data_IF_181581285264
#
_entry.id   IF_181581285264
#
_cell.length_a   1.000
_cell.length_b   1.000
_cell.length_c   1.000
_cell.angle_alpha   90.00
_cell.angle_beta   90.00
_cell.angle_gamma   90.00
#
_symmetry.space_group_name_H-M   'P 1'
#
loop_
_entity.id
_entity.type
_entity.pdbx_description
1 polymer ?
#
# COMPACT_ATOMS: atom_id res chain seq x y z
N UNK A 1 22.49 -1.72 -24.62
CA UNK A 1 21.20 -1.67 -24.47
C UNK A 1 19.68 -2.09 -25.65
N UNK A 2 20.24 -2.74 -26.73
CA UNK A 2 19.46 -3.61 -27.73
C UNK A 2 19.05 -5.23 -26.83
N UNK A 3 20.50 -5.91 -26.55
CA UNK A 3 20.19 -7.36 -26.02
C UNK A 3 19.98 -7.69 -24.49
N UNK A 4 19.39 -6.35 -24.07
CA UNK A 4 18.54 -6.47 -22.73
C UNK A 4 17.07 -6.40 -22.93
N UNK A 5 16.69 -5.79 -23.74
CA UNK A 5 15.02 -5.99 -24.25
C UNK A 5 14.74 -7.41 -24.37
N UNK A 6 15.54 -7.97 -24.99
CA UNK A 6 15.30 -9.54 -25.89
C UNK A 6 15.26 -10.34 -24.59
N UNK A 7 16.39 -10.13 -23.53
CA UNK A 7 15.98 -10.94 -22.10
C UNK A 7 15.07 -10.66 -21.32
N UNK A 8 14.32 -9.66 -21.19
CA UNK A 8 12.81 -9.40 -20.50
C UNK A 8 11.58 -9.68 -21.62
N UNK A 9 11.86 -9.82 -22.87
CA UNK A 9 10.79 -10.48 -23.68
C UNK A 9 10.78 -11.37 -23.93
N UNK A 10 12.21 -12.28 -23.10
CA UNK A 10 11.98 -13.56 -23.32
C UNK A 10 11.87 -14.39 -22.15
N UNK A 11 11.68 -13.76 -20.77
CA UNK A 11 11.00 -13.74 -20.22
C UNK A 11 9.48 -13.62 -19.58
N UNK A 12 9.07 -12.76 -19.91
CA UNK A 12 7.66 -12.45 -19.97
C UNK A 12 7.40 -13.69 -21.65
N UNK A 13 6.49 -15.11 -20.81
CA UNK A 13 5.87 -15.72 -22.11
C UNK A 13 5.32 -14.71 -22.95
N UNK A 14 4.91 -14.61 -24.39
CA UNK A 14 4.22 -14.16 -25.04
C UNK A 14 2.71 -14.31 -24.85
N UNK A 15 1.52 -12.96 -24.55
CA UNK A 15 0.28 -13.62 -24.11
C UNK A 15 0.14 -14.93 -25.25
N UNK A 16 -0.67 -15.89 -24.81
CA UNK A 16 -1.02 -16.95 -25.17
C UNK A 16 -2.18 -16.20 -26.82
N UNK A 17 -1.58 -15.89 -27.70
CA UNK A 17 -2.68 -15.88 -29.03
C UNK A 17 -3.68 -15.82 -28.85
N UNK A 18 -4.59 -16.81 -27.98
CA UNK A 18 -5.44 -17.50 -27.69
C UNK A 18 -6.14 -17.62 -26.37
N UNK A 19 -5.19 -16.97 -25.34
CA UNK A 19 -6.30 -16.84 -24.18
C UNK A 19 -7.62 -16.33 -23.80
N UNK A 20 -8.53 -16.93 -23.74
CA UNK A 20 -9.78 -16.15 -23.56
C UNK A 20 -9.64 -15.00 -22.72
N UNK A 21 -10.30 -14.11 -22.72
CA UNK A 21 -9.84 -12.88 -22.01
C UNK A 21 -10.20 -13.22 -20.57
N UNK A 22 -9.56 -12.71 -19.72
CA UNK A 22 -9.78 -13.10 -18.06
C UNK A 22 -10.85 -12.99 -18.01
N UNK A 23 -12.22 -13.83 -17.22
CA UNK A 23 -13.03 -13.55 -16.66
C UNK A 23 -12.77 -12.29 -15.86
N UNK A 24 -11.94 -11.58 -15.20
CA UNK A 24 -11.61 -10.89 -14.34
C UNK A 24 -11.00 -9.74 -14.54
N UNK A 25 -11.95 -8.18 -14.14
CA UNK A 25 -11.17 -7.26 -14.20
C UNK A 25 -10.76 -6.34 -13.18
N UNK A 26 -10.00 -5.12 -13.24
CA UNK A 26 -9.82 -4.32 -11.97
C UNK A 26 -10.85 -3.59 -11.78
N UNK A 27 -11.47 -3.61 -10.46
CA UNK A 27 -12.32 -2.25 -10.19
C UNK A 27 -11.55 -0.78 -10.31
N UNK A 28 -9.98 -0.93 -10.25
CA UNK A 28 -9.25 0.21 -9.74
C UNK A 28 -9.25 1.29 -10.58
N UNK A 29 -9.31 1.03 -12.13
CA UNK A 29 -9.55 1.83 -13.15
C UNK A 29 -10.28 2.53 -13.40
N UNK A 30 -12.13 2.21 -12.62
CA UNK A 30 -12.92 2.82 -12.36
C UNK A 30 -12.88 3.68 -11.49
N UNK A 31 -12.67 3.66 -10.59
CA UNK A 31 -13.03 4.47 -8.82
C UNK A 31 -11.84 4.75 -8.52
N UNK A 32 -10.42 4.83 -9.01
CA UNK A 32 -9.04 5.10 -8.20
C UNK A 32 -7.96 5.56 -9.19
N UNK A 33 -7.36 6.36 -8.16
CA UNK A 33 -5.94 6.50 -9.00
C UNK A 33 -5.16 6.98 -7.90
N UNK A 34 -3.26 6.64 -8.63
CA UNK A 34 -2.40 6.73 -7.77
C UNK A 34 -1.78 8.10 -8.27
N UNK A 35 -1.16 8.88 -7.50
CA UNK A 35 -0.68 10.01 -7.09
C UNK A 35 0.63 10.39 -6.63
N UNK A 36 1.83 10.03 -7.54
CA UNK A 36 2.90 9.96 -7.34
C UNK A 36 3.92 11.53 -7.40
N UNK A 37 5.21 11.05 -6.70
CA UNK A 37 5.52 12.49 -5.38
C UNK A 37 5.98 13.49 -6.85
N UNK A 38 5.84 13.39 -7.88
CA UNK A 38 6.42 14.19 -9.15
C UNK A 38 4.93 14.50 -9.65
N UNK A 39 3.65 14.60 -9.10
CA UNK A 39 2.28 14.87 -9.75
C UNK A 39 2.00 14.16 -10.58
N UNK A 40 2.76 13.00 -11.61
CA UNK A 40 2.15 11.79 -12.10
C UNK A 40 0.97 10.89 -12.00
N UNK A 41 0.29 10.66 -12.47
CA UNK A 41 -1.20 9.66 -12.37
C UNK A 41 -0.75 8.47 -13.01
N UNK A 42 -0.91 7.30 -12.21
CA UNK A 42 -0.99 5.95 -12.72
C UNK A 42 -2.14 5.48 -12.30
N UNK A 43 -2.67 4.02 -13.09
CA UNK A 43 -3.75 3.43 -12.88
C UNK A 43 -3.66 2.56 -11.53
N UNK A 44 -2.78 2.11 -10.74
CA UNK A 44 -2.73 1.79 -9.32
C UNK A 44 -1.19 1.25 -8.86
N UNK A 45 -0.98 0.65 -7.79
CA UNK A 45 0.32 0.44 -6.92
C UNK A 45 0.85 -0.45 -7.91
N UNK A 46 0.38 -1.01 -8.90
CA UNK A 46 1.52 -1.92 -9.81
C UNK A 46 1.71 -1.52 -10.81
N UNK A 47 1.90 -0.34 -11.33
CA UNK A 47 2.50 0.59 -12.30
C UNK A 47 3.50 1.62 -11.94
N UNK A 48 4.43 0.73 -10.84
CA UNK A 48 5.40 1.65 -10.23
C UNK A 48 6.23 1.79 -11.44
N UNK A 49 6.94 1.19 -12.51
CA UNK A 49 7.93 1.96 -13.78
C UNK A 49 6.95 2.49 -14.62
N UNK A 50 6.03 3.23 -14.60
CA UNK A 50 5.40 4.31 -15.54
C UNK A 50 5.01 3.45 -16.69
N UNK A 51 5.03 2.16 -16.52
CA UNK A 51 4.39 1.72 -18.16
C UNK A 51 3.33 2.30 -18.85
N UNK A 52 2.67 2.97 -18.08
CA UNK A 52 1.11 3.90 -18.85
C UNK A 52 1.44 4.92 -17.42
N UNK A 53 1.87 6.44 -17.75
CA UNK A 53 1.68 8.06 -17.01
C UNK A 53 0.21 8.15 -17.93
N UNK A 54 -1.02 8.16 -16.67
CA UNK A 54 -2.29 8.56 -17.59
C UNK A 54 -2.39 10.42 -17.49
N UNK A 55 -1.86 10.65 -16.82
CA UNK A 55 -2.03 12.25 -16.67
C UNK A 55 -0.81 12.90 -15.69
N UNK A 56 -1.15 14.35 -15.64
CA UNK A 56 0.17 14.89 -14.00
C UNK A 56 -1.11 16.30 -13.33
N UNK A 57 -1.18 15.96 -12.58
CA UNK A 57 -1.76 16.82 -11.49
C UNK A 57 -1.26 18.50 -11.55
N UNK A 58 -0.23 18.30 -11.68
CA UNK A 58 0.59 19.95 -11.82
C UNK A 58 0.15 20.28 -12.58
N UNK A 59 -0.53 20.07 -14.15
CA UNK A 59 -0.61 20.09 -15.06
C UNK A 59 -1.79 20.39 -16.09
N UNK A 60 -2.83 19.48 -15.14
CA UNK A 60 -4.08 19.12 -15.50
C UNK A 60 -5.20 19.22 -14.33
N UNK A 61 -6.26 19.04 -14.48
CA UNK A 61 -7.65 18.92 -13.44
C UNK A 61 -7.36 17.04 -13.53
N UNK A 62 -8.03 16.88 -12.28
CA UNK A 62 -8.13 15.61 -11.99
C UNK A 62 -9.32 14.83 -12.63
N UNK A 63 -10.15 15.97 -12.97
CA UNK A 63 -11.31 15.64 -13.98
C UNK A 63 -11.33 15.16 -15.68
N UNK A 64 -10.43 16.13 -16.15
CA UNK A 64 -9.31 15.69 -17.00
C UNK A 64 -8.45 14.63 -17.27
N UNK A 65 -8.37 14.34 -16.32
CA UNK A 65 -7.24 13.65 -16.24
C UNK A 65 -8.00 12.04 -16.19
N UNK A 66 -9.01 11.88 -15.25
CA UNK A 66 -9.78 10.58 -15.15
C UNK A 66 -10.99 10.10 -16.13
N UNK A 67 -11.28 11.52 -16.32
CA UNK A 67 -12.58 10.85 -17.54
C UNK A 67 -11.22 11.74 -18.95
N UNK A 68 -9.99 11.32 -19.01
CA UNK A 68 -9.65 11.52 -20.38
C UNK A 68 -9.75 10.31 -21.03
N UNK A 69 -8.97 10.41 -22.18
CA UNK A 69 -9.11 8.99 -23.34
C UNK A 69 -8.02 8.01 -22.82
N UNK A 70 -7.09 8.34 -21.97
CA UNK A 70 -6.20 7.55 -21.37
C UNK A 70 -7.16 6.56 -20.26
N UNK A 71 -7.55 7.07 -19.99
CA UNK A 71 -8.40 5.97 -18.65
C UNK A 71 -9.54 5.63 -19.71
N UNK A 72 -10.36 6.28 -20.21
CA UNK A 72 -11.22 5.11 -21.53
C UNK A 72 -10.63 4.64 -22.02
N UNK A 73 -9.58 4.70 -22.65
CA UNK A 73 -8.98 3.69 -23.37
C UNK A 73 -8.58 2.30 -21.91
N UNK A 74 -7.94 2.68 -21.41
CA UNK A 74 -7.69 1.68 -20.08
C UNK A 74 -8.92 0.47 -19.75
N UNK A 75 -10.01 1.51 -19.40
CA UNK A 75 -11.64 0.68 -19.40
C UNK A 75 -12.17 -0.07 -20.54
N UNK A 76 -11.72 0.79 -21.67
CA UNK A 76 -12.42 -0.34 -22.65
C UNK A 76 -11.75 -1.16 -22.76
N UNK A 77 -10.08 -1.53 -22.68
CA UNK A 77 -9.44 -2.27 -22.81
C UNK A 77 -9.65 -3.59 -21.95
N UNK A 78 -10.11 -3.25 -20.72
CA UNK A 78 -10.37 -3.98 -19.03
C UNK A 78 -11.90 -4.84 -19.68
N UNK A 79 -12.87 -3.98 -20.27
CA UNK A 79 -14.16 -4.24 -20.63
C UNK A 79 -13.57 -5.36 -21.75
N UNK A 80 -13.57 -4.77 -22.62
CA UNK A 80 -13.37 -5.98 -24.13
C UNK A 80 -12.48 -7.43 -23.70
N UNK A 81 -11.85 -6.99 -22.49
CA UNK A 81 -10.26 -8.04 -22.29
C UNK A 81 -8.91 -7.91 -23.14
N UNK A 82 -9.16 -7.15 -24.23
CA UNK A 82 -7.70 -6.36 -24.95
C UNK A 82 -6.97 -6.15 -23.87
N UNK A 83 -6.43 -6.52 -22.76
CA UNK A 83 -5.61 -6.34 -21.80
C UNK A 83 -4.11 -5.68 -22.41
N UNK A 84 -4.04 -4.64 -21.55
CA UNK A 84 -2.75 -4.14 -21.99
C UNK A 84 -1.44 -5.49 -21.12
N UNK A 85 -0.20 -5.59 -21.45
CA UNK A 85 1.23 -6.46 -21.42
C UNK A 85 1.03 -6.54 -19.58
N UNK A 86 0.69 -5.42 -19.07
CA UNK A 86 1.82 -5.38 -17.66
C UNK A 86 -0.15 -5.73 -16.90
N UNK A 87 -1.27 -5.48 -17.44
CA UNK A 87 -2.46 -5.93 -17.04
C UNK A 87 -2.94 -7.88 -17.01
N UNK A 88 -2.38 -8.03 -17.71
CA UNK A 88 -2.56 -9.22 -18.41
C UNK A 88 -2.17 -10.69 -16.80
N UNK A 89 -1.01 -10.05 -15.96
CA UNK A 89 -1.06 -11.20 -14.96
C UNK A 89 -1.16 -10.16 -13.20
N UNK A 90 -2.17 -9.06 -12.96
CA UNK A 90 -1.97 -8.27 -12.59
C UNK A 90 -3.20 -8.66 -11.40
N UNK A 91 -2.51 -9.01 -10.15
CA UNK A 91 -3.29 -9.53 -9.37
C UNK A 91 -4.10 -8.67 -8.82
N UNK A 92 -4.83 -7.18 -8.87
CA UNK A 92 -5.41 -6.40 -8.46
C UNK A 92 -7.10 -6.83 -10.29
N UNK A 93 -6.52 -8.17 -10.65
CA UNK A 93 -7.95 -7.96 -11.24
C UNK A 93 -8.86 -9.17 -10.75
N UNK A 94 -9.76 -9.19 -9.63
CA UNK A 94 -10.18 -9.91 -8.81
C UNK A 94 -11.89 -9.94 -9.22
N UNK A 95 -12.22 -8.87 -9.99
CA UNK A 95 -13.86 -8.80 -10.12
C UNK A 95 -14.15 -9.42 -11.42
N UNK A 96 -15.43 -10.42 -11.32
CA UNK A 96 -15.78 -10.91 -12.44
C UNK A 96 -16.15 -9.56 -13.49
N UNK A 97 -16.18 -9.85 -14.35
CA UNK A 97 -16.58 -9.44 -15.68
C UNK A 97 -18.40 -9.70 -15.73
N UNK A 98 -18.95 -8.14 -15.88
CA UNK A 98 -20.18 -9.19 -15.73
C UNK A 98 -21.12 -8.22 -16.85
N UNK A 99 -20.46 -7.41 -17.70
CA UNK A 99 -21.19 -6.84 -19.21
C UNK A 99 -21.79 -5.31 -18.54
N UNK A 100 -21.83 -5.03 -18.13
CA UNK A 100 -22.61 -3.92 -17.21
C UNK A 100 -21.54 -2.53 -17.02
N UNK A 101 -20.24 -3.11 -17.04
CA UNK A 101 -19.58 -2.00 -17.27
C UNK A 101 -19.21 -1.00 -17.84
N UNK A 102 -19.43 0.21 -17.56
CA UNK A 102 -19.30 1.80 -17.87
C UNK A 102 -17.85 1.98 -18.37
N UNK A 103 -17.61 2.99 -19.32
CA UNK A 103 -16.55 3.54 -19.81
C UNK A 103 -16.23 4.62 -19.26
N UNK A 104 -17.06 5.21 -18.71
CA UNK A 104 -17.45 6.56 -17.76
C UNK A 104 -16.68 5.87 -16.18
N UNK A 105 -15.88 5.99 -15.69
CA UNK A 105 -15.68 6.33 -14.51
C UNK A 105 -16.91 6.23 -13.08
N UNK A 106 -16.28 6.00 -11.97
CA UNK A 106 -17.87 5.88 -10.97
C UNK A 106 -17.86 6.92 -9.74
N UNK A 107 -16.31 8.26 -10.50
CA UNK A 107 -15.95 9.07 -9.48
C UNK A 107 -15.01 8.71 -8.78
N UNK A 108 -13.95 8.76 -8.06
CA UNK A 108 -12.79 8.76 -7.78
C UNK A 108 -13.06 8.44 -6.17
N UNK A 109 -13.34 7.20 -5.61
CA UNK A 109 -13.79 6.99 -4.35
C UNK A 109 -12.63 6.47 -3.17
N UNK A 110 -11.10 6.62 -3.80
CA UNK A 110 -9.88 6.60 -3.20
C UNK A 110 -8.89 6.71 -4.09
N UNK A 111 -8.01 7.28 -3.61
CA UNK A 111 -6.26 7.74 -3.62
C UNK A 111 -5.67 6.97 -2.92
N UNK A 112 -4.38 6.32 -3.61
CA UNK A 112 -2.71 5.96 -3.53
C UNK A 112 -2.23 7.58 -3.87
N UNK A 113 -1.53 7.86 -2.62
CA UNK A 113 -0.43 8.69 -2.65
C UNK A 113 1.04 8.43 -2.00
N UNK A 114 1.67 8.72 -3.17
CA UNK A 114 2.89 8.77 -2.97
C UNK A 114 3.70 10.22 -2.68
N UNK A 115 4.04 10.40 -1.37
CA UNK A 115 4.49 11.66 -0.69
C UNK A 115 5.55 12.03 -1.08
N UNK A 116 6.69 10.91 -1.26
CA UNK A 116 8.20 11.23 -1.59
C UNK A 116 8.62 10.02 -2.36
N UNK A 117 9.32 10.54 -3.32
CA UNK A 117 9.87 9.03 -4.02
C UNK A 117 11.55 9.36 -3.14
N UNK A 118 11.54 8.77 -2.21
CA UNK A 118 12.64 8.68 -1.38
C UNK A 118 12.80 7.53 0.06
N UNK A 119 13.68 7.12 0.30
CA UNK A 119 13.94 6.49 1.36
C UNK A 119 15.06 6.37 2.72
N UNK A 120 14.74 6.10 3.41
CA UNK A 120 16.14 6.19 4.39
C UNK A 120 16.46 4.71 4.27
N UNK A 121 15.67 3.34 3.89
CA UNK A 121 16.09 2.21 4.13
C UNK A 121 17.20 1.48 3.01
N UNK A 122 17.34 0.54 2.46
CA UNK A 122 18.22 -0.24 1.29
C UNK A 122 17.39 -1.75 1.26
N UNK A 123 16.33 -2.10 1.67
CA UNK A 123 15.34 -3.23 1.86
C UNK A 123 16.34 -3.86 0.05
N UNK A 124 16.27 -5.18 0.93
CA UNK A 124 16.78 -6.14 -0.53
C UNK A 124 15.40 -6.31 -1.29
N UNK A 125 15.24 -6.85 -2.58
CA UNK A 125 13.99 -6.54 -3.09
C UNK A 125 13.38 -5.48 -3.35
N UNK A 126 13.17 -4.51 -2.71
CA UNK A 126 12.05 -3.25 -2.42
C UNK A 126 12.71 -2.54 -3.74
N UNK A 127 11.21 -2.09 -4.88
CA UNK A 127 11.93 -1.64 -6.23
C UNK A 127 12.42 -0.76 -6.28
N UNK A 128 12.10 0.79 -4.93
CA UNK A 128 13.05 1.45 -5.40
C UNK A 128 14.42 1.75 -4.66
N UNK A 129 14.80 0.58 -4.08
CA UNK A 129 16.55 0.31 -3.77
C UNK A 129 16.85 -0.46 -5.12
N UNK A 130 16.24 -1.20 -5.76
CA UNK A 130 16.84 -1.92 -7.12
C UNK A 130 16.65 -0.74 -8.56
N UNK A 131 15.53 0.36 -8.43
CA UNK A 131 15.62 0.90 -9.13
C UNK A 131 17.11 2.05 -9.14
N UNK A 132 17.26 2.16 -7.78
CA UNK A 132 18.85 3.52 -7.38
C UNK A 132 20.14 2.14 -7.60
N UNK A 133 19.80 0.77 -7.43
CA UNK A 133 21.27 0.26 -7.23
C UNK A 133 21.35 -0.41 -8.81
N UNK A 134 20.53 -1.00 -9.56
CA UNK A 134 20.66 -1.03 -11.11
C UNK A 134 20.70 0.06 -12.20
N UNK A 135 20.47 1.37 -11.74
CA UNK A 135 20.53 2.94 -12.13
C UNK A 135 19.59 2.20 -13.21
N UNK A 136 18.44 1.70 -13.30
CA UNK A 136 17.13 1.45 -14.04
C UNK A 136 16.04 2.35 -13.64
N UNK A 137 15.75 3.11 -14.57
CA UNK A 137 14.69 3.86 -14.42
C UNK A 137 14.47 4.87 -13.33
N UNK A 138 15.59 5.46 -12.95
CA UNK A 138 15.49 6.68 -11.87
C UNK A 138 15.01 8.00 -12.37
N UNK A 139 13.97 7.69 -11.08
CA UNK A 139 12.80 9.19 -10.96
C UNK A 139 13.42 10.15 -10.53
N UNK A 140 13.61 11.54 -10.44
CA UNK A 140 14.77 12.23 -9.69
C UNK A 140 13.94 12.29 -8.02
N UNK A 141 14.62 12.25 -7.11
CA UNK A 141 14.21 12.08 -5.69
C UNK A 141 13.25 13.98 -5.29
N UNK A 142 11.82 13.59 -4.89
CA UNK A 142 11.32 14.38 -5.22
C UNK A 142 9.85 14.62 -4.37
N UNK A 143 9.62 15.61 -3.82
CA UNK A 143 8.51 15.01 -2.89
C UNK A 143 7.00 15.77 -3.38
N UNK A 144 6.11 15.42 -3.34
CA UNK A 144 4.56 15.90 -3.80
C UNK A 144 4.58 16.39 -2.70
N UNK A 145 4.16 18.50 -4.10
CA UNK A 145 4.04 19.55 -2.86
C UNK A 145 3.16 19.49 -2.14
N UNK A 146 3.16 20.46 -0.78
CA UNK A 146 1.14 20.86 -0.56
C UNK A 146 0.69 20.58 -1.52
N UNK A 147 0.84 22.07 -2.30
CA UNK A 147 -0.46 22.23 -2.98
C UNK A 147 -0.73 21.46 -3.94
N UNK A 148 -0.17 20.54 -4.77
CA UNK A 148 -0.51 19.61 -5.44
C UNK A 148 -1.75 18.83 -4.83
N UNK A 149 -1.25 18.13 -3.17
CA UNK A 149 -1.71 17.72 -2.56
C UNK A 149 -3.13 18.52 -2.19
N UNK A 150 -3.14 19.41 -2.11
CA UNK A 150 -4.68 20.26 -1.97
C UNK A 150 -5.42 20.44 -2.95
N UNK A 151 -5.15 20.35 -4.59
CA UNK A 151 -5.59 20.68 -5.69
C UNK A 151 -6.40 19.09 -5.78
N UNK A 152 -5.70 18.40 -5.12
CA UNK A 152 -5.92 16.91 -5.27
C UNK A 152 -7.15 16.15 -4.59
N UNK A 153 -7.27 16.91 -3.38
CA UNK A 153 -8.27 16.91 -2.33
C UNK A 153 -9.16 17.59 -2.44
N UNK A 154 -9.21 18.56 -3.21
CA UNK A 154 -10.29 19.47 -3.54
C UNK A 154 -11.00 18.62 -4.24
N UNK A 155 -10.55 18.30 -5.55
CA UNK A 155 -10.96 18.05 -6.45
C UNK A 155 -11.86 16.30 -6.52
N UNK A 156 -11.20 15.79 -5.63
CA UNK A 156 -11.63 14.42 -5.42
C UNK A 156 -12.65 14.27 -4.29
N UNK A 157 -12.57 15.46 -3.56
CA UNK A 157 -13.23 15.61 -2.08
C UNK A 157 -15.04 15.34 -2.47
N UNK A 158 -16.03 15.20 -3.94
CA UNK A 158 -17.04 14.87 -4.02
C UNK A 158 -17.50 13.51 -3.58
N UNK A 159 -16.37 12.41 -3.87
CA UNK A 159 -16.73 11.07 -3.89
C UNK A 159 -16.15 10.36 -2.92
N UNK A 160 -14.75 11.08 -2.21
CA UNK A 160 -13.31 10.28 -2.12
C UNK A 160 -13.70 10.02 -0.58
N UNK A 161 -13.31 8.77 -0.09
CA UNK A 161 -13.50 8.10 0.68
C UNK A 161 -12.02 7.38 1.75
N UNK A 162 -11.39 6.79 1.09
CA UNK A 162 -10.26 6.68 1.24
C UNK A 162 -8.94 7.21 0.52
N UNK A 163 -7.92 7.76 1.91
CA UNK A 163 -6.36 7.94 1.11
C UNK A 163 -5.52 6.61 1.72
N UNK A 164 -4.78 6.21 0.52
CA UNK A 164 -3.62 5.07 1.15
C UNK A 164 -2.35 5.94 0.56
N UNK A 165 -1.89 6.31 1.95
CA UNK A 165 -0.23 7.42 2.30
C UNK A 165 0.78 6.92 2.29
N UNK A 166 1.22 5.94 1.09
CA UNK A 166 2.23 4.85 1.08
C UNK A 166 2.58 4.85 -0.57
N UNK A 167 3.66 4.32 -1.49
CA UNK A 167 3.49 3.88 -2.47
C UNK A 167 5.08 3.07 -2.92
N UNK A 168 6.05 4.53 -2.94
CA UNK A 168 7.11 3.45 -2.85
C UNK A 168 8.80 4.08 -1.91
N UNK A 169 8.04 5.33 -1.96
CA UNK A 169 9.58 5.63 -0.74
C UNK A 169 8.94 5.52 0.71
N UNK A 170 9.54 6.36 1.70
CA UNK A 170 9.14 6.32 3.00
C UNK A 170 8.18 7.81 3.23
N UNK A 171 6.93 7.74 3.28
CA UNK A 171 5.97 8.69 3.47
C UNK A 171 6.21 9.65 4.45
N UNK A 172 6.44 9.46 5.45
CA UNK A 172 6.71 10.39 6.73
C UNK A 172 8.29 11.45 6.77
N UNK A 173 9.16 10.76 5.70
CA UNK A 173 10.18 11.89 4.85
C UNK A 173 9.70 13.17 4.08
N UNK A 174 8.78 12.96 4.18
CA UNK A 174 7.97 14.17 3.47
C UNK A 174 7.73 15.38 4.45
N UNK A 175 8.35 16.56 4.41
CA UNK A 175 8.32 17.70 5.58
C UNK A 175 7.15 18.13 5.70
N UNK A 176 5.89 18.17 4.90
CA UNK A 176 4.66 18.40 4.55
C UNK A 176 3.62 17.70 4.79
N UNK A 177 4.12 16.20 5.49
CA UNK A 177 3.48 15.41 5.39
C UNK A 177 2.34 15.15 6.55
N UNK A 178 2.75 16.07 7.62
CA UNK A 178 1.75 16.37 8.86
C UNK A 178 0.46 17.81 7.77
N UNK A 179 1.01 18.28 7.19
CA UNK A 179 0.17 19.31 7.16
C UNK A 179 -0.64 18.76 5.96
N UNK A 180 -0.23 17.50 4.91
CA UNK A 180 -1.28 16.78 3.98
C UNK A 180 -2.22 16.00 4.72
N UNK A 181 -1.79 15.32 6.22
CA UNK A 181 -2.53 14.71 6.45
C UNK A 181 -3.62 15.68 7.22
N UNK A 182 -3.11 16.83 7.90
CA UNK A 182 -4.38 18.10 8.40
C UNK A 182 -5.26 18.82 7.89
N UNK A 183 -5.06 18.88 6.56
CA UNK A 183 -5.72 19.66 5.23
C UNK A 183 -6.95 18.29 4.69
N UNK A 184 -6.24 16.88 4.66
CA UNK A 184 -7.02 15.80 4.12
C UNK A 184 -7.97 16.20 5.21
N UNK A 185 -8.34 15.90 6.43
CA UNK A 185 -9.11 15.73 7.48
C UNK A 185 -9.97 17.09 7.74
N UNK A 186 -9.79 17.85 7.33
CA UNK A 186 -10.33 19.40 7.99
C UNK A 186 -10.67 19.39 6.59
N UNK A 187 -10.51 18.84 5.21
CA UNK A 187 -11.55 19.40 4.06
C UNK A 187 -12.79 17.93 3.62
N UNK A 188 -12.67 16.74 4.38
CA UNK A 188 -13.45 15.68 4.09
C UNK A 188 -12.94 14.99 5.69
N UNK A 189 -14.11 15.27 6.51
CA UNK A 189 -14.07 15.16 8.20
C UNK A 189 -14.62 13.60 8.21
N UNK A 190 -14.90 12.92 7.39
CA UNK A 190 -15.07 11.29 7.33
C UNK A 190 -14.12 10.67 6.48
N UNK A 191 -13.41 11.27 6.28
CA UNK A 191 -12.46 10.30 4.96
C UNK A 191 -11.47 9.21 6.06
N UNK A 192 -11.14 8.35 5.61
CA UNK A 192 -10.72 7.25 5.40
C UNK A 192 -9.28 7.43 5.55
N UNK A 193 -8.13 7.45 6.33
CA UNK A 193 -6.74 7.59 6.59
C UNK A 193 -5.66 6.68 6.69
N UNK A 194 -5.45 5.79 5.73
CA UNK A 194 -4.57 4.88 6.07
C UNK A 194 -3.00 5.38 5.75
N UNK A 195 -1.74 4.79 6.65
CA UNK A 195 -0.48 5.20 6.68
C UNK A 195 0.08 3.86 6.44
N UNK A 196 0.93 3.60 5.46
CA UNK A 196 2.59 2.77 5.66
C UNK A 196 3.85 3.05 5.95
N UNK A 197 4.25 2.22 6.48
CA UNK A 197 5.68 3.40 7.08
C UNK A 197 6.56 2.19 7.73
N UNK A 198 7.92 2.56 7.81
CA UNK A 198 9.30 1.78 8.12
C UNK A 198 9.01 2.14 9.07
N UNK A 199 8.02 3.39 9.98
CA UNK A 199 7.94 4.03 11.40
C UNK A 199 9.21 4.26 11.86
N UNK A 200 10.34 4.74 11.12
CA UNK A 200 11.57 5.58 11.94
C UNK A 200 11.57 6.90 12.24
N UNK A 201 10.71 7.78 11.03
CA UNK A 201 10.25 8.96 11.28
C UNK A 201 8.94 9.27 12.33
N UNK A 202 8.39 8.19 13.23
CA UNK A 202 7.28 8.27 14.09
C UNK A 202 8.11 8.70 15.71
N UNK A 203 8.77 9.84 15.49
CA UNK A 203 9.09 10.72 16.49
C UNK A 203 8.13 11.32 17.40
N UNK A 204 8.49 11.67 18.41
CA UNK A 204 6.66 12.19 19.31
C UNK A 204 6.23 13.44 18.64
N UNK A 205 6.73 14.50 18.35
CA UNK A 205 5.98 15.43 17.50
C UNK A 205 5.08 14.41 16.53
N UNK A 206 5.73 13.74 16.01
CA UNK A 206 5.19 12.88 14.91
C UNK A 206 3.95 12.15 15.14
N UNK A 207 3.91 11.61 16.57
CA UNK A 207 3.26 10.75 17.11
C UNK A 207 2.01 11.50 17.72
N UNK A 208 2.21 12.89 17.93
CA UNK A 208 1.09 13.86 18.31
C UNK A 208 0.46 14.07 16.92
N UNK A 209 1.09 13.97 16.16
CA UNK A 209 0.67 14.76 14.70
C UNK A 209 -0.92 13.87 14.22
N UNK A 210 -0.20 12.76 14.26
CA UNK A 210 -0.74 11.30 13.68
C UNK A 210 -2.07 11.19 14.67
N UNK A 211 -2.22 10.90 15.88
CA UNK A 211 -3.29 10.81 16.50
C UNK A 211 -4.22 12.44 16.73
N UNK A 212 -3.12 13.65 16.50
CA UNK A 212 -4.35 15.05 16.25
C UNK A 212 -5.06 14.98 14.98
N UNK A 213 -4.60 14.36 13.83
CA UNK A 213 -5.08 14.80 12.56
C UNK A 213 -5.89 13.58 12.28
N UNK A 214 -5.99 12.75 13.61
CA UNK A 214 -7.12 11.62 12.99
C UNK A 214 -6.67 10.63 12.43
N UNK A 215 -5.77 9.90 11.94
CA UNK A 215 -4.92 9.19 10.57
C UNK A 215 -5.80 7.52 11.71
N UNK A 216 -6.65 6.98 10.86
CA UNK A 216 -7.67 5.73 11.16
C UNK A 216 -6.72 4.80 11.64
N UNK A 217 -5.56 4.70 10.41
CA UNK A 217 -5.02 3.46 10.51
C UNK A 217 -3.30 3.67 10.24
N UNK A 218 -2.49 2.90 10.76
CA UNK A 218 -1.04 2.63 10.41
C UNK A 218 -0.59 1.63 10.64
N UNK A 219 -0.31 1.19 9.83
CA UNK A 219 0.76 -0.19 9.32
C UNK A 219 2.29 0.26 9.39
N UNK A 220 2.95 -0.41 10.45
CA UNK A 220 4.34 -0.32 10.67
C UNK A 220 5.20 -1.49 10.50
N UNK A 221 6.16 -1.40 9.45
CA UNK A 221 6.70 -2.40 9.10
C UNK A 221 8.19 -2.91 9.41
N UNK A 222 7.97 -3.59 10.20
CA UNK A 222 9.05 -4.30 11.27
C UNK A 222 9.31 -5.75 11.44
N UNK A 223 10.27 -6.27 10.01
CA UNK A 223 10.74 -7.44 9.63
C UNK A 223 11.40 -8.45 10.44
N UNK A 224 11.65 -8.26 11.61
CA UNK A 224 11.80 -9.20 13.00
C UNK A 224 11.98 -8.64 14.01
N UNK A 225 12.42 -9.52 15.12
CA UNK A 225 12.37 -9.44 16.29
C UNK A 225 13.65 -9.06 17.57
N UNK A 226 14.48 -8.45 16.77
CA UNK A 226 15.56 -8.13 17.11
C UNK A 226 16.88 -7.09 16.00
N UNK A 227 18.14 -6.32 16.71
CA UNK A 227 18.30 -5.99 15.81
C UNK A 227 18.82 -6.84 14.59
N UNK A 228 19.58 -8.42 14.94
CA UNK A 228 20.14 -8.84 14.02
C UNK A 228 19.08 -9.46 12.80
N UNK A 229 18.09 -9.86 13.25
CA UNK A 229 17.09 -10.23 12.36
C UNK A 229 16.16 -9.49 11.31
N UNK A 230 16.12 -7.99 11.89
CA UNK A 230 15.21 -7.07 11.56
C UNK A 230 16.52 -6.24 10.32
N UNK A 231 17.51 -6.43 10.46
CA UNK A 231 18.47 -5.59 9.33
C UNK A 231 18.97 -6.39 8.32
N UNK A 232 18.53 -7.61 8.48
CA UNK A 232 19.19 -8.63 7.21
C UNK A 232 17.82 -8.02 6.43
N UNK A 233 16.81 -7.74 6.72
CA UNK A 233 15.95 -7.09 5.54
C UNK A 233 15.89 -5.76 5.41
N UNK A 234 15.69 -4.84 7.05
CA UNK A 234 15.77 -3.73 6.82
C UNK A 234 16.86 -2.71 7.01
N UNK A 235 17.60 -3.04 5.95
CA UNK A 235 19.02 -2.67 5.78
C UNK A 235 18.98 -1.02 6.16
N UNK A 236 19.99 -0.43 7.25
CA UNK A 236 20.29 0.77 7.54
C UNK A 236 18.93 1.13 8.67
N UNK A 237 18.24 -0.08 9.29
CA UNK A 237 17.41 0.17 10.25
C UNK A 237 18.05 0.23 11.42
N UNK A 238 17.30 0.91 12.26
CA UNK A 238 17.36 0.72 14.00
C UNK A 238 16.35 0.20 14.82
N UNK A 239 16.17 -1.23 15.14
CA UNK A 239 14.96 -2.22 15.78
C UNK A 239 14.34 -1.02 16.97
N UNK A 240 15.73 -0.97 18.06
CA UNK A 240 15.14 -0.07 18.78
C UNK A 240 14.31 1.02 18.81
N UNK A 241 14.98 1.53 17.94
CA UNK A 241 14.11 3.38 17.63
C UNK A 241 12.72 3.23 16.99
N UNK A 242 12.64 1.91 16.24
CA UNK A 242 11.14 2.26 15.56
C UNK A 242 10.75 0.85 16.42
N UNK A 243 11.17 0.36 17.66
CA UNK A 243 10.36 -0.37 18.50
C UNK A 243 9.42 0.51 19.47
N UNK A 244 10.33 1.54 20.09
CA UNK A 244 10.56 3.11 20.78
C UNK A 244 9.03 3.65 20.01
N UNK A 245 9.56 3.72 18.56
CA UNK A 245 8.58 4.75 17.82
C UNK A 245 7.23 4.33 18.27
N UNK A 246 7.28 2.48 17.92
CA UNK A 246 5.52 2.25 17.93
C UNK A 246 5.17 2.15 18.99
N UNK A 247 5.58 2.00 20.19
CA UNK A 247 5.16 1.75 21.62
C UNK A 247 4.99 3.12 22.13
N UNK A 248 5.25 4.40 21.55
CA UNK A 248 5.55 5.43 21.64
C UNK A 248 3.83 6.29 20.85
N UNK A 249 3.58 5.87 19.97
CA UNK A 249 2.78 5.83 18.81
C UNK A 249 1.06 5.24 20.31
N UNK A 250 1.33 3.97 20.08
CA UNK A 250 0.69 3.49 20.99
C UNK A 250 0.22 4.08 22.48
N UNK A 251 1.03 4.82 23.19
CA UNK A 251 0.89 5.99 23.58
C UNK A 251 0.59 6.65 24.24
N UNK A 252 1.10 7.62 22.85
CA UNK A 252 0.41 9.10 22.49
C UNK A 252 -0.64 8.38 22.38
N UNK A 253 -1.63 7.61 21.61
CA UNK A 253 -3.12 7.77 20.89
C UNK A 253 -3.41 7.45 22.88
N UNK A 254 -3.41 6.42 23.31
CA UNK A 254 -3.92 5.71 24.96
C UNK A 254 -4.56 6.95 25.55
N UNK A 255 -2.84 7.84 26.04
CA UNK A 255 -2.86 9.26 26.35
C UNK A 255 -3.85 10.29 26.26
N UNK A 256 -4.52 10.27 25.07
CA UNK A 256 -5.33 11.38 24.36
C UNK A 256 -6.51 10.51 24.82
N UNK A 257 -7.18 9.40 24.91
CA UNK A 257 -8.38 8.51 25.23
C UNK A 257 -8.76 8.02 24.09
N UNK A 258 -7.84 8.09 22.59
CA UNK A 258 -8.36 8.17 21.27
C UNK A 258 -8.39 6.73 20.87
N UNK A 259 -8.88 6.27 19.91
CA UNK A 259 -9.50 5.41 19.50
C UNK A 259 -8.67 4.72 18.15
N UNK A 260 -7.96 5.73 17.12
CA UNK A 260 -7.65 6.39 16.49
C UNK A 260 -6.18 6.68 16.63
N UNK A 261 -5.10 6.32 15.90
CA UNK A 261 -5.06 4.95 14.83
C UNK A 261 -5.35 3.58 15.37
N UNK A 262 -5.30 3.16 14.68
CA UNK A 262 -5.26 1.26 14.69
C UNK A 262 -4.02 1.24 14.19
N UNK A 263 -3.25 0.64 15.10
CA UNK A 263 -1.56 0.18 14.50
C UNK A 263 -1.51 -0.74 15.25
N UNK A 264 -0.88 -1.17 13.30
CA UNK A 264 -0.16 -2.74 13.05
C UNK A 264 0.93 -3.01 13.12
N UNK A 265 1.80 -3.66 13.71
CA UNK A 265 3.04 -4.19 13.31
C UNK A 265 2.89 -5.08 12.52
N UNK A 266 3.49 -4.69 11.02
CA UNK A 266 3.30 -5.53 9.69
C UNK A 266 4.69 -6.43 10.00
N UNK A 267 4.72 -7.53 9.54
CA UNK A 267 5.96 -8.52 10.06
C UNK A 267 6.27 -9.70 8.40
N UNK A 268 7.44 -9.21 7.84
CA UNK A 268 7.14 -10.11 6.45
C UNK A 268 7.97 -11.06 7.11
N UNK A 269 7.36 -12.19 6.78
CA UNK A 269 8.33 -14.13 7.10
C UNK A 269 9.10 -14.20 6.01
N UNK A 270 10.49 -14.52 6.87
CA UNK A 270 11.95 -15.29 5.61
C UNK A 270 12.96 -16.28 6.62
N UNK A 271 13.52 -16.88 5.94
CA UNK A 271 14.01 -17.84 6.62
C UNK A 271 15.16 -17.50 7.87
N UNK A 272 15.12 -16.69 8.03
CA UNK A 272 16.26 -15.97 9.62
C UNK A 272 15.24 -15.37 10.23
N UNK A 273 13.73 -15.13 10.30
CA UNK A 273 13.20 -14.95 11.54
C UNK A 273 11.34 -15.42 11.82
N UNK A 274 11.45 -16.68 11.13
CA UNK A 274 10.61 -17.82 11.05
C UNK A 274 10.70 -18.95 12.23
N UNK A 275 11.36 -18.79 12.49
CA UNK A 275 11.90 -19.68 14.22
C UNK A 275 10.53 -19.95 15.55
N UNK A 276 10.09 -20.64 16.06
CA UNK A 276 9.20 -20.51 16.90
C UNK A 276 9.73 -19.29 18.17
N UNK A 277 11.18 -19.20 18.14
CA UNK A 277 11.46 -18.28 18.95
C UNK A 277 11.02 -17.24 18.87
N UNK A 278 11.79 -16.77 17.71
CA UNK A 278 11.50 -15.40 16.94
C UNK A 278 10.06 -14.80 16.89
N UNK A 279 9.13 -15.48 16.48
CA UNK A 279 8.19 -15.95 16.83
C UNK A 279 7.42 -15.41 17.81
N UNK A 280 7.33 -15.97 19.28
CA UNK A 280 6.97 -15.69 20.23
C UNK A 280 7.43 -14.67 20.90
N UNK A 281 8.92 -14.10 20.92
CA UNK A 281 9.79 -13.24 20.71
C UNK A 281 9.08 -12.00 20.30
N UNK A 282 8.79 -11.70 19.11
CA UNK A 282 7.36 -10.60 18.57
C UNK A 282 6.16 -10.29 18.49
N UNK A 283 5.63 -11.54 19.35
CA UNK A 283 4.76 -11.81 19.59
C UNK A 283 4.34 -10.81 21.07
N UNK A 284 5.27 -11.45 21.57
CA UNK A 284 5.79 -10.61 23.44
C UNK A 284 6.12 -8.93 23.33
N UNK A 285 6.95 -8.85 22.47
CA UNK A 285 6.85 -7.21 22.04
C UNK A 285 5.81 -6.76 21.48
N UNK A 286 4.99 -7.20 20.83
CA UNK A 286 3.75 -6.81 20.44
C UNK A 286 2.53 -6.36 21.56
N UNK A 287 3.15 -7.58 22.39
CA UNK A 287 1.60 -7.50 24.03
C UNK A 287 2.34 -6.01 24.47
N UNK A 288 3.50 -5.97 24.49
CA UNK A 288 3.82 -4.65 25.19
C UNK A 288 3.85 -4.07 24.82
N UNK A 289 4.31 -3.49 23.63
CA UNK A 289 3.84 -2.17 22.44
C UNK A 289 2.62 -1.46 22.65
N UNK A 290 1.61 -2.61 23.26
CA UNK A 290 0.08 -2.49 23.07
C UNK A 290 -0.62 -2.26 21.80
N UNK A 291 0.43 -2.91 20.53
CA UNK A 291 -0.40 -2.27 19.37
C UNK A 291 -1.31 -3.39 19.06
N UNK A 292 -2.66 -2.77 18.41
CA UNK A 292 -3.85 -3.56 17.88
C UNK A 292 -4.20 -4.52 17.38
N UNK A 293 -2.74 -4.97 16.56
CA UNK A 293 -2.36 -6.18 15.46
C UNK A 293 -0.71 -6.45 15.22
N UNK A 294 -0.67 -7.56 15.56
CA UNK A 294 0.81 -8.08 14.72
C UNK A 294 0.21 -9.42 13.43
N UNK A 295 0.47 -8.55 12.52
CA UNK A 295 -0.01 -9.57 10.90
C UNK A 295 1.53 -9.82 10.30
N UNK A 296 1.42 -10.67 10.24
CA UNK A 296 2.25 -11.72 9.51
C UNK A 296 2.30 -11.95 8.25
N UNK A 297 3.05 -11.66 7.39
CA UNK A 297 3.43 -11.45 6.00
C UNK A 297 4.03 -12.43 5.29
N UNK A 298 3.55 -13.89 4.41
CA UNK A 298 4.43 -14.15 3.20
C UNK A 298 4.31 -13.30 2.34
N UNK A 299 6.12 -13.88 1.70
CA UNK A 299 6.33 -12.76 0.68
C UNK A 299 7.21 -14.02 -0.46
N UNK A 300 7.18 -13.53 -1.78
CA UNK A 300 7.24 -14.39 -2.83
C UNK A 300 9.14 -13.91 -3.34
N UNK A 301 9.66 -13.43 -2.30
CA UNK A 301 11.16 -13.33 -2.29
C UNK A 301 12.01 -14.25 -2.43
N UNK A 302 13.05 -14.17 -2.87
CA UNK A 302 14.14 -15.68 -3.08
C UNK A 302 14.25 -16.04 -1.41
N UNK A 303 14.38 -15.08 -0.60
CA UNK A 303 14.69 -15.14 0.96
C UNK A 303 13.49 -15.44 1.72
N UNK A 304 12.23 -15.82 1.06
CA UNK A 304 10.83 -15.98 1.56
C UNK A 304 10.84 -17.14 3.11
N UNK A 305 10.54 -17.40 3.81
CA UNK A 305 10.09 -18.39 4.86
C UNK A 305 9.69 -19.65 4.10
N UNK A 306 9.99 -20.79 4.27
CA UNK A 306 10.23 -22.39 3.67
C UNK A 306 9.05 -22.64 4.61
N UNK A 307 8.54 -21.88 5.65
CA UNK A 307 7.53 -22.63 6.96
C UNK A 307 6.57 -22.14 6.70
N UNK A 308 6.20 -20.86 6.57
CA UNK A 308 4.84 -20.31 5.96
C UNK A 308 4.83 -19.53 4.81
N UNK A 309 4.18 -20.18 3.96
CA UNK A 309 3.95 -20.03 2.57
C UNK A 309 2.71 -18.88 2.48
N UNK A 310 2.29 -18.39 1.16
CA UNK A 310 0.95 -17.73 0.90
C UNK A 310 -0.13 -18.73 1.19
N UNK A 311 -0.87 -17.72 1.48
CA UNK A 311 -2.55 -18.97 1.60
C UNK A 311 -2.37 -19.64 3.07
N UNK A 312 -1.20 -20.47 3.55
CA UNK A 312 -0.79 -21.09 4.69
C UNK A 312 -1.26 -20.25 5.79
N UNK A 313 -1.62 -21.37 7.11
CA UNK A 313 -1.93 -21.15 8.54
C UNK A 313 -0.93 -20.17 9.29
N UNK A 314 -1.05 -19.05 9.74
CA UNK A 314 0.04 -18.46 10.44
C UNK A 314 0.19 -18.17 12.25
N UNK A 315 1.11 -17.88 12.88
CA UNK A 315 0.77 -17.80 14.02
C UNK A 315 -0.53 -16.74 14.62
N UNK A 316 -1.39 -17.15 15.58
CA UNK A 316 -2.17 -15.97 15.97
C UNK A 316 -1.99 -15.16 17.04
N UNK A 317 -1.78 -14.24 16.35
CA UNK A 317 -1.45 -12.86 17.89
C UNK A 317 -3.00 -12.65 18.81
N UNK A 318 -2.86 -13.19 20.26
CA UNK A 318 -4.17 -13.31 20.86
C UNK A 318 -4.12 -11.39 21.32
N UNK A 319 -4.09 -10.68 20.49
CA UNK A 319 -5.07 -9.17 21.03
C UNK A 319 -5.99 -9.33 20.31
N UNK A 320 -7.48 -7.72 21.19
CA UNK A 320 -8.31 -7.84 20.86
C UNK A 320 -8.49 -7.09 19.07
N UNK A 321 -8.80 -8.58 18.49
CA UNK A 321 -8.61 -7.71 16.59
C UNK A 321 -8.39 -8.84 15.54
N UNK A 322 -9.27 -10.07 15.56
CA UNK A 322 -9.28 -10.41 14.68
C UNK A 322 -7.90 -10.48 13.44
N UNK A 323 -7.36 -11.58 12.80
CA UNK A 323 -6.72 -11.52 11.68
C UNK A 323 -7.07 -10.15 10.57
N UNK A 324 -6.45 -8.91 10.63
CA UNK A 324 -6.69 -8.15 9.62
C UNK A 324 -6.20 -8.29 8.27
N UNK A 325 -7.39 -9.01 7.79
CA UNK A 325 -7.77 -8.82 6.67
C UNK A 325 -7.29 -7.79 5.77
N UNK A 326 -6.59 -8.04 4.33
CA UNK A 326 -6.68 -6.23 3.33
C UNK A 326 -8.16 -6.51 3.02
N UNK A 327 -8.73 -7.65 2.99
CA UNK A 327 -10.67 -6.97 3.37
C UNK A 327 -11.18 -6.13 3.89
N UNK A 328 -10.36 -5.76 5.16
CA UNK A 328 -10.74 -4.83 5.99
C UNK A 328 -10.85 -3.39 6.07
N UNK A 329 -9.42 -3.15 4.92
CA UNK A 329 -9.08 -1.66 4.19
C UNK A 329 -10.56 -1.70 3.49
N UNK A 330 -10.93 -2.47 2.63
CA UNK A 330 -12.17 -2.65 1.44
C UNK A 330 -13.37 -2.56 2.21
N UNK A 331 -13.17 -3.30 3.30
CA UNK A 331 -14.90 -3.18 3.83
C UNK A 331 -14.91 -1.51 4.57
N UNK A 332 -14.04 -1.05 4.92
CA UNK A 332 -13.49 0.28 6.00
C UNK A 332 -14.09 1.21 4.81
N UNK A 333 -13.76 1.06 3.62
CA UNK A 333 -13.50 1.91 2.47
C UNK A 333 -15.15 2.29 1.80
N UNK A 334 -15.79 1.15 1.78
CA UNK A 334 -17.09 0.82 1.61
C UNK A 334 -18.55 1.40 2.58
N UNK A 335 -17.86 1.50 3.87
CA UNK A 335 -18.68 2.37 5.37
C UNK A 335 -19.14 1.17 5.52
N UNK A 336 -19.37 -0.34 5.44
CA UNK A 336 -19.93 -1.22 5.61
C UNK A 336 -19.75 -1.36 7.26
N UNK A 337 -21.04 -1.32 8.03
CA UNK A 337 -21.35 -2.11 9.46
C UNK A 337 -20.07 -2.92 9.86
N UNK A 338 -19.51 -3.74 10.93
CA UNK A 338 -18.66 -4.58 10.82
C UNK A 338 -19.61 -5.22 11.77
N UNK A 339 -20.19 -6.13 10.87
CA UNK A 339 -20.61 -7.54 11.17
C UNK A 339 -19.63 -8.78 11.43
N UNK A 340 -19.90 -8.93 12.68
CA UNK A 340 -18.55 -10.10 12.86
C UNK A 340 -19.48 -11.25 11.68
N UNK A 341 -18.28 -11.63 10.82
CA UNK A 341 -18.51 -13.01 9.94
C UNK A 341 -18.70 -13.93 10.79
N UNK A 342 -19.82 -14.69 10.72
CA UNK A 342 -19.94 -16.05 11.30
C UNK A 342 -18.45 -17.20 10.48
N UNK A 343 -18.34 -17.99 11.71
CA UNK A 343 -16.83 -18.32 11.37
C UNK A 343 -17.13 -19.32 10.41
N UNK A 344 -16.35 -19.49 9.18
CA UNK A 344 -16.22 -20.17 8.18
C UNK A 344 -15.10 -19.84 7.25
N UNK A 345 -14.00 -19.91 7.87
CA UNK A 345 -12.75 -19.97 7.02
C UNK A 345 -12.74 -21.18 5.90
N UNK A 346 -13.62 -20.56 4.83
CA UNK A 346 -12.69 -21.50 3.92
C UNK A 346 -11.98 -20.23 2.69
N UNK A 347 -11.10 -20.91 2.68
CA UNK A 347 -9.48 -20.09 2.15
C UNK A 347 -10.26 -19.52 0.54
N UNK A 348 -10.17 -18.18 0.48
CA UNK A 348 -9.89 -17.79 -1.09
C UNK A 348 -8.50 -17.97 -1.30
N UNK A 349 -8.64 -19.27 -2.36
CA UNK A 349 -7.36 -19.81 -3.11
C UNK A 349 -8.02 -18.89 -4.48
N UNK A 350 -6.89 -17.68 -4.92
CA UNK A 350 -7.30 -17.33 -6.27
C UNK A 350 -6.25 -17.80 -7.24
N UNK A 351 -6.16 -19.32 -7.10
CA UNK A 351 -5.48 -19.48 -8.21
C UNK A 351 -5.98 -21.09 -8.75
N UNK A 352 -7.37 -21.55 -7.97
CA UNK A 352 -7.78 -23.34 -8.33
C UNK A 352 -8.69 -22.56 -9.81
#
# INVERSE_FOLDING_TARGET
>A
MRNFWIKIKSRLRPPRKNAAPSALICSEVFESMSILADGSVTCACTDIFEGRVLGNVNTQPLEEIFGGERYRDLRRRMISGDLPPQCVRCPLRVRPRTGNETVEGRGIQWLQIDPIFNCNLRCPNCDLTRMWEENFFIRPRTALSLEAFKKVIDEASPTLKHIRFHMLGEPLMNPQSVDMLRYAREKIPHLFISIETNGLFIGAEMQKALVETSVDYVKISVDGASQETYVQYRVGGDFSKVYQNMAGLVATRNAAGSDRPRITWQYILFEWNDSDEEIQRAQELARMAGVDHLYWLATHSTCASKRFLPGGKYPIFEGEGQSFNMTLEIAASRGESMARPAASLDAYDPWK
#
